data_IF_488582100624
#
_entry.id   IF_488582100624
#
_cell.length_a   1.000
_cell.length_b   1.000
_cell.length_c   1.000
_cell.angle_alpha   90.00
_cell.angle_beta   90.00
_cell.angle_gamma   90.00
#
_symmetry.space_group_name_H-M   'P 1'
#
loop_
_entity.id
_entity.type
_entity.pdbx_description
1 polymer ?
#
# COMPACT_ATOMS: atom_id res chain seq x y z
N UNK A 1 18.69 25.29 15.28
CA UNK A 1 17.39 24.72 14.67
C UNK A 1 17.09 23.73 13.49
N UNK A 2 17.03 22.41 13.97
CA UNK A 2 16.77 21.20 12.87
C UNK A 2 15.66 21.67 12.19
N UNK A 3 15.69 22.20 11.37
CA UNK A 3 13.85 21.57 10.69
C UNK A 3 13.60 20.50 10.88
N UNK A 4 13.18 19.50 11.27
CA UNK A 4 12.18 18.52 11.16
C UNK A 4 11.59 18.14 9.94
N UNK A 5 12.23 18.05 9.06
CA UNK A 5 11.49 17.54 7.83
C UNK A 5 10.34 16.80 7.64
N UNK A 6 9.02 17.28 8.05
CA UNK A 6 7.83 17.03 7.81
C UNK A 6 7.94 16.25 6.43
N UNK A 7 7.89 14.94 6.32
CA UNK A 7 7.38 14.15 4.98
C UNK A 7 6.41 12.80 5.84
N UNK A 8 5.70 12.66 4.53
CA UNK A 8 4.66 11.80 5.22
C UNK A 8 4.18 11.01 3.98
N UNK A 9 4.10 10.05 3.39
CA UNK A 9 3.98 8.62 2.20
C UNK A 9 2.17 7.94 2.56
N UNK A 10 1.31 8.27 1.59
CA UNK A 10 0.02 7.73 1.89
C UNK A 10 -0.19 6.97 0.79
N UNK A 11 -0.39 5.85 0.76
CA UNK A 11 -0.33 4.36 0.13
C UNK A 11 -2.02 4.29 -0.07
N UNK A 12 -2.62 4.03 -1.25
CA UNK A 12 -3.66 4.12 -2.20
C UNK A 12 -3.80 2.72 -3.43
N UNK A 13 -4.74 2.04 -2.36
CA UNK A 13 -4.81 1.25 -3.36
C UNK A 13 -6.57 1.04 -4.23
N UNK A 14 -6.64 1.27 -5.55
CA UNK A 14 -7.64 1.67 -6.22
C UNK A 14 -8.85 0.87 -5.55
N UNK A 15 -10.01 0.90 -5.12
CA UNK A 15 -11.21 -0.03 -5.31
C UNK A 15 -11.91 -0.11 -6.72
N UNK A 16 -10.89 -0.81 -7.44
CA UNK A 16 -11.46 -1.64 -8.81
C UNK A 16 -10.78 -3.10 -8.80
N UNK A 17 -11.44 -3.32 -9.69
CA UNK A 17 -10.85 -5.41 -9.74
C UNK A 17 -9.04 -5.11 -10.02
N UNK A 18 -8.42 -4.30 -10.22
CA UNK A 18 -7.30 -4.37 -10.49
C UNK A 18 -6.57 -4.36 -9.60
N UNK A 19 -7.31 -3.24 -8.57
CA UNK A 19 -6.66 -2.67 -7.30
C UNK A 19 -4.58 -2.05 -7.63
N UNK A 20 -4.94 -1.17 -8.77
CA UNK A 20 -3.73 -0.49 -8.75
C UNK A 20 -3.47 0.28 -7.58
N UNK A 21 -1.97 0.28 -7.58
CA UNK A 21 -1.03 1.40 -6.41
C UNK A 21 -1.26 2.49 -6.94
N UNK A 22 -1.15 3.22 -5.85
CA UNK A 22 -0.47 4.30 -6.46
C UNK A 22 -0.32 5.45 -4.65
N UNK A 23 1.31 5.97 -5.01
CA UNK A 23 1.37 6.61 -3.05
C UNK A 23 1.20 8.08 -3.41
N UNK A 24 1.08 8.57 -2.35
CA UNK A 24 1.52 10.43 -2.04
C UNK A 24 2.73 10.26 -1.26
N UNK A 25 3.27 11.44 -1.50
CA UNK A 25 4.57 11.92 -0.89
C UNK A 25 4.18 12.79 -0.40
N UNK A 26 4.31 12.97 0.73
CA UNK A 26 3.83 14.62 0.88
C UNK A 26 5.15 15.64 1.73
N UNK A 27 6.02 16.90 1.44
CA UNK A 27 6.71 17.83 1.54
C UNK A 27 6.31 18.42 2.76
N UNK A 28 5.47 18.90 2.32
CA UNK A 28 5.04 20.59 3.19
C UNK A 28 3.42 20.15 3.69
N UNK A 29 2.72 21.06 4.21
CA UNK A 29 1.26 21.47 3.99
C UNK A 29 0.96 21.57 2.81
N UNK A 30 1.37 22.05 1.77
CA UNK A 30 1.03 22.76 0.82
C UNK A 30 1.69 22.38 -0.30
N UNK A 31 2.91 21.17 -0.11
CA UNK A 31 3.17 20.17 -1.52
C UNK A 31 3.19 18.86 -0.52
N UNK A 32 2.44 18.42 -1.79
CA UNK A 32 2.54 16.82 -2.06
C UNK A 32 2.44 16.22 -3.64
N UNK A 33 2.94 14.97 -3.67
CA UNK A 33 3.48 14.48 -5.17
C UNK A 33 2.49 12.87 -5.30
N UNK A 34 1.69 13.06 -6.11
CA UNK A 34 0.97 11.64 -6.91
C UNK A 34 2.45 10.81 -7.91
N UNK A 35 2.45 9.68 -7.09
CA UNK A 35 3.06 8.64 -8.05
C UNK A 35 2.16 7.45 -8.42
N UNK A 36 2.43 7.35 -9.62
CA UNK A 36 1.55 6.06 -10.02
C UNK A 36 2.48 5.01 -10.44
N UNK A 37 1.88 3.81 -10.20
CA UNK A 37 2.56 2.47 -10.22
C UNK A 37 2.26 1.51 -11.18
N UNK A 38 2.89 0.29 -11.42
CA UNK A 38 2.82 -0.54 -12.26
C UNK A 38 1.96 -1.82 -11.33
N UNK A 39 1.97 -1.84 -10.03
CA UNK A 39 1.32 -3.00 -8.91
C UNK A 39 0.43 -2.86 -9.09
N UNK A 40 -0.46 -4.00 -8.80
CA UNK A 40 -1.89 -4.47 -8.87
C UNK A 40 -2.09 -5.29 -7.81
N UNK A 41 -2.87 -4.78 -6.45
CA UNK A 41 -3.47 -5.80 -5.16
C UNK A 41 -4.43 -5.94 -5.74
N UNK A 42 -4.54 -7.45 -6.22
CA UNK A 42 -5.88 -8.02 -6.62
C UNK A 42 -5.26 -9.29 -7.40
N UNK A 43 -6.48 -10.30 -7.03
CA UNK A 43 -5.95 -11.76 -7.36
C UNK A 43 -6.10 -12.15 -8.83
N UNK A 44 -6.09 -11.54 -9.96
CA UNK A 44 -5.73 -11.40 -10.85
C UNK A 44 -4.12 -11.02 -11.53
N UNK A 45 -3.03 -12.07 -11.29
CA UNK A 45 -1.96 -11.64 -11.50
C UNK A 45 -1.67 -12.53 -12.84
N UNK A 46 -0.45 -11.47 -13.53
CA UNK A 46 0.64 -12.16 -14.69
C UNK A 46 1.88 -12.84 -14.14
N UNK A 47 2.60 -13.50 -14.79
CA UNK A 47 3.83 -14.37 -14.25
C UNK A 47 4.79 -13.60 -13.18
N UNK A 48 4.23 -12.11 -13.54
CA UNK A 48 5.63 -11.30 -12.74
C UNK A 48 4.73 -11.06 -11.39
N UNK A 49 3.41 -10.74 -11.49
CA UNK A 49 2.14 -9.82 -10.26
C UNK A 49 2.88 -10.67 -8.90
N UNK A 50 2.48 -11.72 -9.15
CA UNK A 50 2.97 -12.42 -7.29
C UNK A 50 4.34 -11.91 -6.98
N UNK A 51 5.33 -11.74 -7.81
CA UNK A 51 6.47 -11.08 -7.25
C UNK A 51 6.70 -9.96 -6.79
N UNK A 52 5.62 -9.18 -7.53
CA UNK A 52 5.81 -7.70 -7.26
C UNK A 52 5.07 -7.30 -6.25
N UNK A 53 3.69 -8.08 -6.27
CA UNK A 53 3.06 -8.02 -4.74
C UNK A 53 3.67 -8.42 -3.61
N UNK A 54 4.30 -9.47 -3.88
CA UNK A 54 5.69 -9.77 -2.35
C UNK A 54 6.94 -9.09 -2.16
N UNK A 55 7.22 -8.21 -3.12
CA UNK A 55 8.23 -6.80 -2.92
C UNK A 55 7.97 -5.80 -2.38
N UNK A 56 6.39 -5.65 -2.58
CA UNK A 56 5.65 -4.37 -1.97
C UNK A 56 5.32 -4.59 -0.34
N UNK A 57 5.07 -6.14 -0.14
CA UNK A 57 4.55 -6.44 1.29
C UNK A 57 5.80 -6.64 2.12
N UNK A 58 7.39 -7.19 1.46
CA UNK A 58 8.01 -6.56 2.72
C UNK A 58 8.75 -5.42 2.33
N UNK A 59 8.48 -4.51 1.41
CA UNK A 59 8.97 -3.02 1.54
C UNK A 59 8.02 -2.56 2.55
N UNK A 60 6.37 -2.54 2.78
CA UNK A 60 5.78 -2.11 3.77
C UNK A 60 6.28 -2.43 5.11
N UNK A 61 6.31 -4.16 5.13
CA UNK A 61 7.07 -4.61 6.36
C UNK A 61 7.95 -4.03 7.33
N UNK A 62 8.87 -3.27 6.65
CA UNK A 62 9.97 -2.61 6.64
C UNK A 62 9.85 -1.44 7.18
N UNK A 63 9.13 -0.27 6.34
CA UNK A 63 8.53 1.07 6.55
C UNK A 63 7.39 0.61 8.26
N UNK A 64 6.92 -0.27 7.93
CA UNK A 64 6.12 -0.55 9.31
C UNK A 64 6.77 -0.79 11.02
N UNK A 65 8.04 -1.96 10.29
CA UNK A 65 8.81 -2.08 11.49
C UNK A 65 9.77 -1.12 12.26
N UNK A 66 10.18 -0.46 11.11
CA UNK A 66 11.10 0.58 11.64
C UNK A 66 11.32 1.86 11.71
N UNK A 67 11.02 2.27 12.75
CA UNK A 67 10.18 3.26 13.96
C UNK A 67 10.38 4.86 13.02
N UNK A 68 11.11 5.15 12.65
CA UNK A 68 11.49 6.28 11.72
C UNK A 68 10.56 6.61 11.09
N UNK A 69 9.88 5.40 10.48
CA UNK A 69 8.60 5.72 9.14
C UNK A 69 7.32 5.63 9.28
N UNK A 70 7.43 4.87 10.74
CA UNK A 70 6.34 4.30 10.95
C UNK A 70 4.84 5.09 10.90
N UNK A 71 4.98 6.09 11.56
CA UNK A 71 4.43 7.28 12.20
C UNK A 71 3.89 7.94 10.73
N UNK A 72 4.79 8.13 9.70
CA UNK A 72 4.79 8.95 8.15
C UNK A 72 4.09 7.92 7.16
N UNK A 73 3.85 6.74 7.24
CA UNK A 73 3.27 6.51 6.44
C UNK A 73 1.76 5.89 6.88
N UNK A 74 0.93 5.48 5.98
CA UNK A 74 -0.29 5.43 6.42
C UNK A 74 -1.28 4.81 4.74
N UNK A 75 -2.27 4.10 4.91
CA UNK A 75 -2.81 3.42 3.62
C UNK A 75 -4.50 3.49 3.75
N UNK A 76 -4.84 3.56 2.43
CA UNK A 76 -6.47 4.15 1.88
C UNK A 76 -6.58 2.76 1.18
N UNK A 77 -7.86 3.47 0.81
CA UNK A 77 -9.03 2.66 -0.25
C UNK A 77 -9.84 3.68 -1.21
N UNK A 78 -9.55 3.94 -2.20
CA UNK A 78 -9.69 5.27 -2.84
C UNK A 78 -10.81 4.46 -3.95
N UNK A 79 -11.81 4.84 -3.85
CA UNK A 79 -12.73 4.27 -5.47
C UNK A 79 -11.73 4.99 -6.69
N UNK A 80 -12.26 4.58 -8.11
CA UNK A 80 -12.00 4.71 -9.65
C UNK A 80 -11.56 6.32 -9.66
N UNK A 81 -13.24 6.90 -9.37
CA UNK A 81 -13.49 8.56 -9.49
C UNK A 81 -12.30 9.09 -8.87
N UNK A 82 -11.83 9.28 -7.60
CA UNK A 82 -10.97 9.89 -6.68
C UNK A 82 -9.47 9.85 -6.85
N UNK A 83 -9.35 8.12 -7.37
CA UNK A 83 -8.05 7.71 -7.66
C UNK A 83 -8.12 8.68 -9.46
N UNK A 84 -8.40 8.54 -10.09
CA UNK A 84 -8.21 9.14 -11.94
C UNK A 84 -8.62 11.02 -11.52
N UNK A 85 -9.17 11.52 -10.31
CA UNK A 85 -9.11 12.48 -9.90
C UNK A 85 -7.05 12.79 -9.41
N UNK A 86 -6.96 11.92 -9.14
CA UNK A 86 -5.27 12.11 -8.54
C UNK A 86 -4.28 11.83 -9.36
N UNK A 87 -4.54 10.98 -10.17
CA UNK A 87 -3.76 10.70 -11.79
C UNK A 87 -3.90 12.14 -12.49
N UNK A 88 -4.61 12.57 -12.90
CA UNK A 88 -4.86 13.88 -13.52
C UNK A 88 -4.66 15.00 -13.02
N UNK A 89 -4.55 14.90 -11.99
CA UNK A 89 -4.35 15.94 -10.99
C UNK A 89 -5.67 16.97 -10.69
N UNK A 90 -6.63 16.91 -11.14
CA UNK A 90 -7.57 17.40 -11.08
C UNK A 90 -8.13 18.01 -9.73
N UNK A 91 -7.73 17.56 -8.64
CA UNK A 91 -8.11 17.86 -7.42
C UNK A 91 -6.23 17.84 -6.09
N UNK A 92 -6.01 18.74 -5.76
CA UNK A 92 -4.82 18.68 -4.65
C UNK A 92 -5.38 17.36 -3.67
N UNK A 93 -3.43 16.51 -4.22
CA UNK A 93 -3.52 15.50 -2.77
C UNK A 93 -4.17 15.45 -1.69
N UNK A 94 -3.74 16.60 -1.09
CA UNK A 94 -4.20 16.80 0.48
C UNK A 94 -5.39 16.60 0.46
N UNK A 95 -6.44 17.26 -0.10
CA UNK A 95 -7.86 17.81 -0.18
C UNK A 95 -8.41 16.30 -0.20
N UNK A 96 -8.32 15.26 -0.87
CA UNK A 96 -8.68 14.31 -1.50
C UNK A 96 -8.61 12.97 0.05
N UNK A 97 -7.41 13.16 0.91
CA UNK A 97 -6.62 12.45 1.70
C UNK A 97 -7.73 13.24 3.04
N UNK A 98 -7.57 14.11 3.24
CA UNK A 98 -7.91 14.66 4.49
C UNK A 98 -9.58 14.31 4.65
N UNK A 99 -10.23 13.78 3.71
CA UNK A 99 -11.67 13.54 3.53
C UNK A 99 -11.82 11.43 3.41
N UNK A 100 -10.94 10.67 3.65
CA UNK A 100 -11.02 9.49 3.16
C UNK A 100 -10.33 9.15 4.62
N UNK A 101 -11.40 7.88 4.76
CA UNK A 101 -11.24 6.74 5.85
C UNK A 101 -9.90 6.22 5.46
N UNK A 102 -9.17 6.56 7.16
CA UNK A 102 -7.96 5.59 6.44
C UNK A 102 -8.04 3.78 6.73
N UNK A 103 -7.66 3.00 6.27
CA UNK A 103 -7.90 1.54 6.10
C UNK A 103 -6.22 0.90 5.97
N UNK A 104 -5.95 0.14 7.09
CA UNK A 104 -4.85 -0.16 7.58
C UNK A 104 -4.00 -1.13 7.18
N UNK A 105 -4.48 -1.36 5.66
CA UNK A 105 -4.34 -2.62 4.67
C UNK A 105 -2.31 -2.85 4.68
N UNK A 106 -1.83 -1.72 4.57
CA UNK A 106 -0.57 -1.86 4.75
C UNK A 106 0.16 -2.27 5.70
N UNK A 107 -0.40 -2.28 6.73
CA UNK A 107 0.17 -2.80 8.24
C UNK A 107 -0.02 -4.74 8.24
N UNK A 108 -1.56 -4.84 7.28
CA UNK A 108 -1.60 -5.77 7.72
C UNK A 108 -1.54 -7.01 6.37
N UNK A 109 -0.93 -6.61 5.15
CA UNK A 109 -0.91 -7.40 4.20
C UNK A 109 0.17 -8.50 4.38
N UNK A 110 1.28 -8.30 5.26
CA UNK A 110 2.34 -8.95 5.05
C UNK A 110 2.61 -10.05 6.72
N UNK A 111 1.19 -9.48 7.60
CA UNK A 111 1.07 -10.25 8.79
C UNK A 111 0.05 -11.45 8.96
N UNK A 112 0.69 -12.53 8.68
CA UNK A 112 -0.49 -13.76 8.91
C UNK A 112 -1.19 -13.49 10.14
N UNK A 113 -0.48 -13.34 11.18
CA UNK A 113 -1.75 -13.47 12.54
C UNK A 113 -2.80 -12.41 12.07
N UNK A 114 -2.69 -11.99 11.52
CA UNK A 114 -3.57 -10.35 11.21
C UNK A 114 -4.76 -11.21 10.03
N UNK A 115 -4.44 -11.23 9.04
CA UNK A 115 -5.14 -12.37 7.89
C UNK A 115 -5.85 -13.47 7.88
N UNK A 116 -5.20 -14.09 8.91
CA UNK A 116 -5.84 -15.01 8.86
C UNK A 116 -7.25 -15.37 9.99
N UNK A 117 -6.89 -14.50 10.65
CA UNK A 117 -8.17 -13.79 11.59
C UNK A 117 -9.50 -13.17 10.89
N UNK A 118 -9.00 -12.30 9.43
CA UNK A 118 -9.98 -11.06 8.86
C UNK A 118 -10.61 -12.22 7.94
N UNK A 119 -11.73 -11.48 7.92
CA UNK A 119 -12.40 -11.85 6.58
C UNK A 119 -12.25 -12.11 5.25
N UNK A 120 -12.73 -13.19 4.66
CA UNK A 120 -12.01 -12.49 3.14
C UNK A 120 -12.38 -11.40 2.26
N UNK A 121 -13.39 -10.98 2.31
CA UNK A 121 -13.53 -9.10 2.21
C UNK A 121 -13.53 -8.21 2.86
N UNK A 122 -12.32 -8.60 4.33
CA UNK A 122 -12.20 -7.51 4.98
C UNK A 122 -12.03 -6.21 4.55
N UNK A 123 -10.66 -5.86 3.88
CA UNK A 123 -10.40 -4.82 2.93
C UNK A 123 -11.21 -4.51 1.67
N UNK A 124 -10.93 -5.48 0.85
CA UNK A 124 -11.64 -5.79 -0.80
C UNK A 124 -12.04 -7.08 -0.76
N UNK A 125 -12.42 -7.52 -1.64
CA UNK A 125 -13.06 -8.67 -2.76
C UNK A 125 -11.51 -9.47 -3.00
N UNK A 126 -11.17 -10.96 -2.20
CA UNK A 126 -9.86 -11.11 -2.77
C UNK A 126 -8.25 -10.66 -1.72
N UNK A 127 -8.89 -9.81 -0.67
CA UNK A 127 -7.78 -9.58 -0.24
C UNK A 127 -7.26 -10.72 0.78
N UNK A 128 -7.65 -11.58 1.16
CA UNK A 128 -6.94 -12.10 1.85
C UNK A 128 -6.35 -13.33 0.95
N UNK A 129 -6.80 -13.24 -0.34
CA UNK A 129 -5.89 -14.49 -1.38
C UNK A 129 -4.73 -13.54 -1.71
N UNK A 130 -4.70 -12.53 -1.78
CA UNK A 130 -3.30 -11.82 -2.08
C UNK A 130 -2.40 -12.03 -1.20
N UNK A 131 -3.11 -11.41 -0.13
CA UNK A 131 -2.30 -12.04 1.45
C UNK A 131 -1.50 -13.10 1.06
N UNK A 132 -2.20 -14.55 0.90
CA UNK A 132 -2.18 -15.95 1.18
C UNK A 132 -0.71 -16.52 0.10
N UNK A 133 -1.04 -15.49 -1.28
CA UNK A 133 0.09 -15.88 -2.18
C UNK A 133 1.34 -14.75 -2.14
N UNK A 134 1.05 -14.07 -1.43
CA UNK A 134 2.32 -13.13 -1.11
C UNK A 134 3.08 -14.07 -0.32
N UNK A 135 2.58 -14.37 1.15
CA UNK A 135 3.34 -15.19 2.03
C UNK A 135 4.00 -16.58 1.24
N UNK A 136 3.47 -17.12 0.35
CA UNK A 136 3.53 -18.52 -0.29
C UNK A 136 4.73 -18.03 -0.88
N UNK A 137 4.44 -16.73 -1.74
CA UNK A 137 5.70 -16.74 -2.94
C UNK A 137 7.16 -16.43 -1.87
N UNK A 138 6.59 -15.25 -0.36
CA UNK A 138 8.43 -15.17 -0.13
C UNK A 138 9.07 -16.17 0.42
N UNK A 139 8.08 -17.57 1.15
CA UNK A 139 8.31 -18.65 1.91
C UNK A 139 9.29 -19.37 0.75
N UNK A 140 8.59 -19.61 -0.42
CA UNK A 140 9.19 -20.51 -1.77
C UNK A 140 10.27 -20.20 -2.10
N UNK A 141 10.77 -18.53 -2.45
CA UNK A 141 11.99 -17.12 -2.53
C UNK A 141 13.02 -17.17 -1.22
N UNK A 142 14.26 -17.95 -1.45
CA UNK A 142 15.21 -17.51 -0.37
C UNK A 142 15.60 -16.39 -0.33
N UNK A 143 16.16 -15.59 -1.53
CA UNK A 143 15.74 -14.54 -1.60
C UNK A 143 15.46 -13.31 -1.17
N UNK A 144 13.95 -13.57 -1.06
CA UNK A 144 12.82 -12.66 -0.39
C UNK A 144 12.68 -12.89 0.72
N UNK A 145 13.00 -14.00 1.32
CA UNK A 145 13.34 -14.40 2.59
C UNK A 145 14.41 -13.85 3.57
N UNK A 146 14.95 -13.68 2.81
CA UNK A 146 16.32 -13.37 3.44
C UNK A 146 16.36 -11.45 3.61
N UNK A 147 15.49 -11.11 2.54
CA UNK A 147 15.62 -9.53 2.20
C UNK A 147 15.16 -8.82 3.33
N UNK A 148 14.69 -9.11 4.48
CA UNK A 148 14.21 -8.05 5.88
C UNK A 148 13.86 -9.28 7.20
N UNK A 149 14.72 -9.89 7.66
CA UNK A 149 14.77 -10.95 8.59
C UNK A 149 13.90 -10.06 9.68
#
# INVERSE_FOLDING_TARGET
MLQHTFWATTFIRNDSTTGDVLFIKQFSHKHAQVHTTNIHLSNVVGATGARIQALLALALKDICKHGEYKHQAMSYLFDAAVCEQLKQGMKHPLKLTARATFTPWMDDIWDRHTFDKQDANYYWHGYRDVCFRVQAYINEDPKLRDMYP
#
